data_IF_679713131449
#
_entry.id   IF_679713131449
#
_cell.length_a   1.000
_cell.length_b   1.000
_cell.length_c   1.000
_cell.angle_alpha   90.00
_cell.angle_beta   90.00
_cell.angle_gamma   90.00
#
_symmetry.space_group_name_H-M   'P 1'
#
loop_
_entity.id
_entity.type
_entity.pdbx_description
1 polymer ?
#
# COMPACT_ATOMS: atom_id res chain seq x y z
N UNK A 1 55.73 12.86 -24.13
CA UNK A 1 55.15 11.64 -23.54
C UNK A 1 53.44 11.89 -24.31
N UNK A 2 52.93 12.84 -23.11
CA UNK A 2 51.39 13.09 -23.34
C UNK A 2 50.58 13.44 -24.93
N UNK A 3 51.67 14.29 -25.20
CA UNK A 3 51.16 14.52 -27.17
C UNK A 3 51.19 13.36 -27.90
N UNK A 4 52.18 12.85 -27.57
CA UNK A 4 52.22 11.47 -28.80
C UNK A 4 50.70 10.40 -28.11
N UNK A 5 50.55 10.14 -27.12
CA UNK A 5 49.42 9.99 -26.84
C UNK A 5 48.29 9.97 -27.18
N UNK A 6 48.09 11.49 -27.29
CA UNK A 6 46.70 12.51 -27.61
C UNK A 6 46.84 12.16 -29.42
N UNK A 7 48.00 12.67 -30.02
CA UNK A 7 47.79 12.45 -31.49
C UNK A 7 47.93 10.55 -31.61
N UNK A 8 47.73 9.50 -31.17
CA UNK A 8 47.15 8.34 -31.64
C UNK A 8 45.94 8.14 -30.98
N UNK A 9 45.68 8.44 -29.84
CA UNK A 9 44.32 8.85 -29.65
C UNK A 9 43.55 8.85 -30.31
N UNK A 10 43.59 10.13 -31.13
CA UNK A 10 42.83 11.09 -32.08
C UNK A 10 42.49 10.32 -33.60
N UNK A 11 43.92 9.35 -34.04
CA UNK A 11 43.83 8.62 -34.89
C UNK A 11 43.02 7.55 -34.88
N UNK A 12 42.91 6.90 -33.39
CA UNK A 12 42.13 5.61 -33.16
C UNK A 12 40.31 6.21 -33.57
N UNK A 13 40.30 7.23 -32.42
CA UNK A 13 38.81 7.95 -32.80
C UNK A 13 38.20 8.36 -34.05
N UNK A 14 39.24 8.85 -34.98
CA UNK A 14 39.00 8.93 -36.12
C UNK A 14 38.69 7.82 -37.04
N UNK A 15 39.58 6.73 -36.57
CA UNK A 15 39.32 5.44 -37.35
C UNK A 15 37.93 4.49 -36.93
N UNK A 16 37.69 4.66 -35.25
CA UNK A 16 36.65 4.59 -34.70
C UNK A 16 35.19 4.70 -35.51
N UNK A 17 35.60 6.34 -35.49
CA UNK A 17 34.27 6.99 -36.00
C UNK A 17 33.51 6.81 -37.90
N UNK A 18 34.90 6.37 -38.66
CA UNK A 18 34.88 6.10 -39.74
C UNK A 18 34.40 4.54 -40.15
N UNK A 19 34.21 3.94 -38.89
CA UNK A 19 34.52 2.30 -39.22
C UNK A 19 32.90 2.11 -38.57
N UNK A 20 31.87 2.47 -39.17
CA UNK A 20 30.08 2.06 -39.07
C UNK A 20 29.54 0.67 -38.10
N UNK A 21 30.45 -0.12 -38.63
CA UNK A 21 29.72 -1.37 -38.39
C UNK A 21 30.23 -1.60 -37.12
N UNK A 22 31.85 -1.44 -36.76
CA UNK A 22 32.20 -1.20 -35.62
C UNK A 22 31.70 -0.71 -34.13
N UNK A 23 31.34 0.69 -34.73
CA UNK A 23 30.49 1.42 -33.89
C UNK A 23 29.25 0.96 -33.81
N UNK A 24 28.51 0.61 -34.54
CA UNK A 24 26.86 -0.27 -34.56
C UNK A 24 27.06 -1.57 -33.54
N UNK A 25 28.25 -2.29 -33.45
CA UNK A 25 28.08 -3.35 -32.64
C UNK A 25 28.14 -2.93 -31.19
N UNK A 26 29.26 -2.10 -31.65
CA UNK A 26 30.02 -1.26 -29.72
C UNK A 26 28.59 -0.52 -29.52
N UNK A 27 27.80 -0.28 -29.76
CA UNK A 27 26.46 0.15 -29.49
C UNK A 27 25.09 -0.79 -28.90
N UNK A 28 24.85 -1.47 -30.70
CA UNK A 28 23.18 -1.94 -30.59
C UNK A 28 24.02 -3.33 -29.37
N UNK A 29 25.22 -3.80 -29.20
CA UNK A 29 24.78 -4.82 -28.13
C UNK A 29 24.78 -4.52 -26.49
N UNK A 30 24.91 -3.47 -26.24
CA UNK A 30 24.95 -3.22 -24.78
C UNK A 30 23.47 -2.50 -25.05
N UNK A 31 22.64 -1.78 -25.97
CA UNK A 31 21.48 -1.35 -25.84
C UNK A 31 20.41 -2.71 -26.30
N UNK A 32 21.06 -3.79 -26.89
CA UNK A 32 19.89 -4.82 -26.61
C UNK A 32 20.24 -5.20 -25.52
N UNK A 33 21.07 -5.56 -24.56
CA UNK A 33 21.37 -6.04 -23.38
C UNK A 33 20.50 -5.00 -22.44
N UNK A 34 20.67 -3.86 -22.39
CA UNK A 34 19.53 -2.75 -21.43
C UNK A 34 18.05 -3.25 -21.75
N UNK A 35 17.88 -3.43 -23.15
CA UNK A 35 16.37 -4.00 -23.76
C UNK A 35 15.95 -5.09 -22.79
N UNK A 36 16.99 -5.98 -23.22
CA UNK A 36 16.42 -7.94 -22.74
C UNK A 36 16.81 -7.41 -20.96
N UNK A 37 17.82 -7.09 -20.21
CA UNK A 37 17.77 -6.64 -18.98
C UNK A 37 16.44 -5.98 -18.08
N UNK A 38 16.22 -4.76 -19.16
CA UNK A 38 14.79 -3.96 -18.51
C UNK A 38 13.65 -5.15 -18.96
N UNK A 39 13.68 -5.84 -19.80
CA UNK A 39 12.49 -6.85 -19.82
C UNK A 39 12.64 -8.18 -18.90
N UNK A 40 13.32 -8.61 -18.83
CA UNK A 40 13.78 -9.53 -17.86
C UNK A 40 13.75 -9.53 -16.67
N UNK A 41 14.33 -8.17 -16.08
CA UNK A 41 14.03 -7.92 -14.54
C UNK A 41 12.31 -7.20 -14.26
N UNK A 42 11.80 -8.00 -14.43
CA UNK A 42 10.55 -8.06 -13.69
C UNK A 42 10.36 -8.71 -12.29
N UNK A 43 11.31 -7.61 -11.42
CA UNK A 43 11.31 -8.12 -10.05
C UNK A 43 10.41 -8.03 -9.32
N UNK A 44 9.75 -8.90 -9.09
CA UNK A 44 8.41 -9.45 -8.64
C UNK A 44 8.73 -10.21 -7.52
N UNK A 45 9.03 -9.75 -6.18
CA UNK A 45 8.84 -11.03 -5.24
C UNK A 45 7.99 -11.37 -5.07
N UNK A 46 7.88 -12.38 -5.10
CA UNK A 46 7.00 -13.75 -5.27
C UNK A 46 5.94 -13.92 -4.05
N UNK A 47 6.72 -13.28 -3.20
CA UNK A 47 5.89 -13.45 -1.74
C UNK A 47 6.87 -12.19 -0.56
N UNK A 48 6.23 -11.51 0.03
CA UNK A 48 6.38 -10.38 0.67
C UNK A 48 6.20 -10.70 2.57
N UNK A 49 7.00 -11.23 3.36
CA UNK A 49 7.37 -11.15 4.67
C UNK A 49 6.89 -9.97 5.10
N UNK A 50 5.22 -10.02 6.04
CA UNK A 50 4.58 -9.11 6.36
C UNK A 50 4.15 -9.47 7.88
N UNK A 51 4.38 -8.19 8.74
CA UNK A 51 3.71 -8.56 10.48
C UNK A 51 2.38 -7.38 9.95
N UNK A 52 1.56 -7.96 10.59
CA UNK A 52 -0.25 -7.47 11.04
C UNK A 52 -0.75 -7.56 12.04
N UNK A 53 -0.53 -5.89 12.85
CA UNK A 53 -0.63 -5.75 14.50
C UNK A 53 -1.81 -5.17 14.61
N UNK A 54 -3.00 -5.74 15.26
CA UNK A 54 -4.30 -4.99 14.91
C UNK A 54 -4.93 -4.45 16.53
N UNK A 55 -4.57 -3.08 16.68
CA UNK A 55 -4.90 -2.31 17.90
C UNK A 55 -6.61 -1.75 17.82
N UNK A 56 -7.18 -2.14 16.78
CA UNK A 56 -8.67 -1.10 16.52
C UNK A 56 -9.57 -1.51 17.76
N UNK A 57 -9.49 -2.66 17.91
CA UNK A 57 -10.99 -2.59 18.63
C UNK A 57 -12.06 -2.62 17.74
N UNK A 58 -12.06 -2.78 16.36
CA UNK A 58 -13.47 -2.68 15.91
C UNK A 58 -13.64 -3.73 14.68
N UNK A 59 -14.52 -3.66 14.03
CA UNK A 59 -15.19 -4.76 12.91
C UNK A 59 -14.26 -4.55 11.18
N UNK A 60 -13.67 -3.30 11.72
CA UNK A 60 -13.63 -2.64 9.97
C UNK A 60 -11.61 -3.09 10.40
N UNK A 61 -11.15 -2.89 11.28
CA UNK A 61 -9.81 -2.95 11.23
C UNK A 61 -9.60 -4.71 11.85
N UNK A 62 -10.02 -5.25 12.15
CA UNK A 62 -10.33 -6.91 12.06
C UNK A 62 -10.06 -7.48 10.37
N UNK A 63 -11.55 -6.99 9.37
CA UNK A 63 -11.74 -7.05 8.19
C UNK A 63 -9.95 -6.68 7.73
N UNK A 64 -9.39 -5.67 7.72
CA UNK A 64 -8.28 -4.97 7.15
C UNK A 64 -7.34 -5.66 7.80
N UNK A 65 -6.68 -6.54 8.82
CA UNK A 65 -6.19 -7.35 9.20
C UNK A 65 -6.25 -8.83 8.60
N UNK A 66 -7.66 -8.86 8.56
CA UNK A 66 -7.68 -10.50 8.24
C UNK A 66 -7.15 -10.62 6.49
N UNK A 67 -7.81 -9.53 6.04
CA UNK A 67 -7.63 -9.36 4.21
C UNK A 67 -5.94 -9.55 4.36
N UNK A 68 -4.92 -8.56 4.99
CA UNK A 68 -3.72 -8.48 4.92
C UNK A 68 -2.95 -10.12 5.02
N UNK A 69 -3.91 -10.66 6.23
CA UNK A 69 -2.94 -12.05 6.39
C UNK A 69 -3.20 -12.96 5.70
N UNK A 70 -4.75 -12.60 4.74
CA UNK A 70 -5.19 -13.79 4.01
C UNK A 70 -4.89 -13.57 2.37
N UNK A 71 -3.90 -12.69 2.03
CA UNK A 71 -3.15 -12.55 0.95
C UNK A 71 -2.39 -13.50 0.34
N UNK A 72 -2.71 -14.03 -0.79
CA UNK A 72 -1.45 -14.91 -1.44
C UNK A 72 -0.49 -14.29 -1.85
N UNK A 73 0.19 -13.21 -1.78
CA UNK A 73 1.34 -12.64 -1.91
C UNK A 73 2.18 -12.39 -0.84
N UNK A 74 1.10 -12.30 0.55
CA UNK A 74 1.81 -11.72 1.66
C UNK A 74 1.90 -12.81 2.86
N UNK A 75 2.97 -13.33 2.95
CA UNK A 75 3.32 -13.89 4.07
C UNK A 75 3.34 -13.40 5.43
N UNK A 76 2.47 -13.65 6.49
CA UNK A 76 2.30 -13.23 7.83
C UNK A 76 3.64 -13.95 8.81
N UNK A 77 4.42 -12.84 9.44
CA UNK A 77 5.34 -13.21 10.37
C UNK A 77 4.29 -12.50 11.48
N UNK A 78 4.54 -13.86 12.53
CA UNK A 78 4.21 -13.63 13.79
C UNK A 78 5.73 -13.15 14.72
N UNK A 79 4.73 -11.85 15.54
CA UNK A 79 5.77 -10.97 15.96
C UNK A 79 6.03 -11.53 17.98
N UNK A 80 6.96 -11.75 18.52
CA UNK A 80 6.99 -11.82 19.93
C UNK A 80 6.55 -10.70 20.55
N UNK A 81 6.62 -9.47 20.14
CA UNK A 81 5.66 -8.09 20.45
C UNK A 81 4.93 -7.40 19.56
N UNK A 82 3.83 -7.94 19.59
CA UNK A 82 2.97 -6.94 18.67
C UNK A 82 2.97 -5.28 19.02
N UNK A 83 3.64 -4.72 18.59
CA UNK A 83 3.86 -3.45 18.43
C UNK A 83 4.66 -2.91 17.44
N UNK A 84 4.21 -1.16 17.42
CA UNK A 84 5.27 -0.30 16.33
C UNK A 84 6.74 -0.87 16.86
N UNK A 85 7.23 -1.26 17.79
CA UNK A 85 8.79 -0.79 18.03
C UNK A 85 9.31 -2.85 17.65
N UNK A 86 8.03 -3.87 17.82
CA UNK A 86 8.66 -5.19 17.35
C UNK A 86 8.43 -5.49 15.61
N UNK A 87 7.47 -4.41 15.42
CA UNK A 87 7.55 -4.26 13.73
C UNK A 87 9.01 -3.82 13.51
N UNK A 88 9.26 -2.58 13.39
CA UNK A 88 11.04 -2.57 13.25
C UNK A 88 12.06 -3.28 13.58
N UNK A 89 11.69 -3.70 14.92
CA UNK A 89 12.48 -4.80 15.04
C UNK A 89 12.58 -5.61 14.01
N UNK A 90 11.52 -6.72 13.62
CA UNK A 90 11.40 -7.41 12.68
C UNK A 90 11.84 -7.14 11.40
N UNK A 91 11.62 -5.81 11.18
CA UNK A 91 12.52 -4.95 9.54
C UNK A 91 13.87 -5.03 9.93
N UNK A 92 14.22 -4.39 10.99
CA UNK A 92 15.80 -4.09 11.28
C UNK A 92 16.39 -5.82 10.91
N UNK A 93 15.98 -6.77 11.58
CA UNK A 93 16.59 -8.21 11.57
C UNK A 93 16.15 -9.05 10.15
N UNK A 94 15.74 -8.04 8.78
CA UNK A 94 15.37 -8.87 7.82
C UNK A 94 13.93 -9.90 7.77
N UNK A 95 13.38 -9.97 9.05
CA UNK A 95 12.29 -11.07 9.21
C UNK A 95 10.97 -10.59 8.41
N UNK A 96 10.36 -9.07 8.35
CA UNK A 96 9.47 -8.80 7.30
C UNK A 96 10.11 -7.82 6.37
N UNK A 97 9.71 -7.63 5.37
CA UNK A 97 9.73 -6.22 4.68
C UNK A 97 8.90 -5.03 4.82
N UNK A 98 7.43 -5.83 5.32
CA UNK A 98 6.46 -4.88 5.38
C UNK A 98 5.99 -4.75 6.75
N UNK A 99 5.58 -3.50 7.91
CA UNK A 99 4.97 -4.11 8.83
C UNK A 99 3.42 -3.24 9.02
N UNK A 100 2.45 -3.61 8.92
CA UNK A 100 0.97 -2.95 8.86
C UNK A 100 0.56 -2.61 10.52
N UNK A 101 0.54 -1.58 11.39
CA UNK A 101 0.20 -0.69 12.55
C UNK A 101 -1.44 -0.55 12.35
N UNK A 102 -2.85 -1.30 12.95
CA UNK A 102 -3.95 -0.47 13.01
C UNK A 102 -4.20 0.15 14.41
N UNK A 103 -4.28 1.33 13.88
CA UNK A 103 -4.78 2.33 15.61
C UNK A 103 -5.79 2.01 15.86
N UNK A 104 -5.94 2.04 17.63
CA UNK A 104 -7.26 2.23 18.27
C UNK A 104 -8.40 2.94 17.29
N UNK A 105 -9.70 2.41 17.36
CA UNK A 105 -11.06 3.35 16.86
C UNK A 105 -10.82 3.63 15.44
N UNK A 106 -9.53 2.81 14.87
CA UNK A 106 -9.73 3.06 13.06
C UNK A 106 -11.06 2.40 12.67
N UNK A 107 -11.32 2.93 11.86
CA UNK A 107 -12.96 2.29 10.81
C UNK A 107 -14.05 3.63 11.64
N UNK A 108 -13.74 3.36 13.48
CA UNK A 108 -15.24 4.27 13.96
C UNK A 108 -14.78 5.90 14.02
N UNK A 109 -13.63 6.10 13.96
CA UNK A 109 -12.68 7.89 14.20
C UNK A 109 -12.38 7.96 12.65
N UNK A 110 -12.46 9.17 12.46
CA UNK A 110 -12.84 9.87 11.04
C UNK A 110 -11.55 9.85 11.06
N UNK A 111 -10.41 9.45 11.61
CA UNK A 111 -8.74 10.49 11.69
C UNK A 111 -8.50 9.46 11.81
N UNK A 112 -8.45 8.33 12.37
CA UNK A 112 -7.60 6.91 12.42
C UNK A 112 -6.85 6.91 11.23
N UNK A 113 -5.54 6.79 11.24
CA UNK A 113 -4.70 6.21 10.01
C UNK A 113 -4.06 5.35 10.16
N UNK A 114 -4.07 4.27 9.15
CA UNK A 114 -3.47 2.94 9.17
C UNK A 114 -1.96 3.42 9.16
N UNK A 115 -1.23 2.85 9.98
CA UNK A 115 0.26 2.87 9.74
C UNK A 115 1.03 1.93 8.59
N UNK A 116 1.62 2.24 7.78
CA UNK A 116 2.73 1.27 7.00
C UNK A 116 3.82 1.51 7.24
N UNK A 117 4.44 0.35 8.17
CA UNK A 117 6.54 0.61 8.05
C UNK A 117 6.70 -0.33 6.66
N UNK A 118 7.98 0.34 5.85
CA UNK A 118 8.30 -0.68 4.76
C UNK A 118 10.00 -0.77 4.82
N UNK A 119 10.64 -1.24 4.60
CA UNK A 119 11.79 -2.28 4.60
C UNK A 119 12.57 -0.82 3.94
N UNK A 120 13.17 0.21 4.14
CA UNK A 120 14.20 0.49 2.83
C UNK A 120 15.34 0.27 2.53
N UNK A 121 15.86 -0.72 3.19
CA UNK A 121 17.30 -1.35 2.64
C UNK A 121 16.68 -2.13 1.43
N UNK A 122 15.17 -2.82 1.62
CA UNK A 122 14.85 -3.51 0.22
C UNK A 122 13.86 -2.91 -0.37
N UNK A 123 14.62 -2.06 -1.34
CA UNK A 123 13.69 -1.16 -2.29
C UNK A 123 12.76 -1.71 -3.20
N UNK A 124 13.19 -2.93 -3.97
CA UNK A 124 12.44 -3.52 -4.85
C UNK A 124 11.31 -4.60 -4.09
N UNK A 125 11.62 -4.76 -2.66
CA UNK A 125 10.35 -5.67 -2.07
C UNK A 125 9.47 -4.28 -1.20
N UNK A 126 10.18 -3.55 -0.71
CA UNK A 126 9.27 -2.32 -0.34
C UNK A 126 8.42 -1.69 -1.57
N UNK A 127 8.75 -1.79 -2.46
CA UNK A 127 7.58 -1.39 -3.91
C UNK A 127 6.82 -2.07 -4.08
N UNK A 128 7.11 -3.27 -4.13
CA UNK A 128 6.44 -4.19 -4.35
C UNK A 128 5.24 -4.61 -3.17
N UNK A 129 5.54 -4.72 -2.18
CA UNK A 129 4.83 -4.54 -0.67
C UNK A 129 3.81 -3.52 -0.90
N UNK A 130 4.20 -1.99 -1.18
CA UNK A 130 3.28 -1.06 -1.31
C UNK A 130 2.69 -1.18 -2.64
N UNK A 131 2.30 -1.92 -3.64
CA UNK A 131 1.95 -2.08 -4.78
C UNK A 131 1.01 -2.81 -4.38
N UNK A 132 0.98 -3.97 -3.60
CA UNK A 132 0.14 -4.86 -3.24
C UNK A 132 -0.83 -4.54 -2.56
N UNK A 133 -0.55 -3.49 -1.75
CA UNK A 133 -1.94 -3.03 -0.27
C UNK A 133 -3.12 -3.00 -1.45
N UNK A 134 -3.20 -2.37 -1.96
CA UNK A 134 -4.81 -2.05 -2.58
C UNK A 134 -5.70 -3.11 -2.31
N UNK A 135 -4.83 -4.14 -3.27
CA UNK A 135 -5.39 -5.30 -3.77
C UNK A 135 -6.01 -6.15 -2.85
N UNK A 136 -4.94 -6.14 -1.85
CA UNK A 136 -5.07 -7.18 -0.19
C UNK A 136 -5.93 -6.37 0.51
N UNK A 137 -6.61 -5.08 0.17
CA UNK A 137 -7.48 -4.63 1.08
C UNK A 137 -8.80 -4.67 0.17
N UNK A 138 -8.93 -5.29 -0.77
CA UNK A 138 -10.11 -5.20 -1.40
C UNK A 138 -11.24 -5.89 -0.76
N UNK A 139 -10.76 -7.22 0.02
CA UNK A 139 -11.72 -7.49 0.52
C UNK A 139 -11.96 -7.22 1.96
N UNK A 140 -11.61 -6.55 2.52
CA UNK A 140 -12.09 -5.90 3.67
C UNK A 140 -13.04 -4.38 3.37
N UNK A 141 -13.02 -4.09 1.79
CA UNK A 141 -13.82 -2.98 1.52
C UNK A 141 -15.45 -3.26 1.72
N UNK A 142 -15.49 -4.12 1.27
CA UNK A 142 -16.82 -5.40 1.13
C UNK A 142 -17.43 -4.81 2.60
N UNK A 143 -17.21 -5.30 3.51
CA UNK A 143 -17.06 -5.41 5.19
C UNK A 143 -17.56 -3.81 5.35
N UNK A 144 -16.44 -2.91 4.62
CA UNK A 144 -16.75 -1.39 5.18
C UNK A 144 -17.81 -0.36 4.13
N UNK A 145 -17.66 -1.15 3.18
CA UNK A 145 -19.15 -1.18 2.93
C UNK A 145 -20.80 -1.44 3.65
N UNK A 146 -20.41 -2.71 4.01
CA UNK A 146 -22.09 -3.11 4.72
C UNK A 146 -21.84 -2.19 6.23
N UNK A 147 -20.96 -2.08 6.88
CA UNK A 147 -20.96 -1.49 8.26
C UNK A 147 -21.36 -0.20 7.62
N UNK A 148 -20.82 0.69 6.55
CA UNK A 148 -21.38 2.32 6.13
C UNK A 148 -22.99 2.11 6.32
N UNK A 149 -23.34 1.07 5.20
CA UNK A 149 -24.59 0.55 5.11
C UNK A 149 -25.37 0.50 6.10
N UNK A 150 -25.47 -0.23 6.97
CA UNK A 150 -26.01 -0.43 8.68
C UNK A 150 -25.69 0.44 9.39
N UNK A 151 -24.88 1.49 9.96
CA UNK A 151 -24.39 2.96 10.04
C UNK A 151 -25.73 3.99 9.78
N UNK A 152 -26.14 3.88 8.29
CA UNK A 152 -26.40 4.72 7.83
C UNK A 152 -28.40 4.53 8.01
N UNK A 153 -28.72 3.21 7.83
CA UNK A 153 -29.69 2.92 8.15
C UNK A 153 -30.23 3.09 9.51
N UNK A 154 -29.04 2.77 10.43
CA UNK A 154 -29.80 3.08 11.73
C UNK A 154 -29.99 4.73 12.26
N UNK A 155 -28.93 5.47 11.78
CA UNK A 155 -29.16 6.90 11.88
C UNK A 155 -30.09 7.05 11.07
N UNK A 156 -30.39 6.80 9.62
CA UNK A 156 -31.74 7.40 9.19
C UNK A 156 -33.39 7.06 9.96
N UNK A 157 -32.93 5.73 10.26
CA UNK A 157 -34.18 5.55 10.96
C UNK A 157 -34.53 6.03 12.48
N UNK A 158 -33.66 6.65 13.29
CA UNK A 158 -33.25 7.73 14.16
C UNK A 158 -33.77 8.83 13.95
N UNK A 159 -33.36 9.71 13.19
CA UNK A 159 -34.45 10.64 12.86
C UNK A 159 -35.30 10.74 12.41
N UNK A 160 -35.82 9.34 11.63
CA UNK A 160 -37.58 9.17 11.22
C UNK A 160 -38.40 8.59 12.81
N UNK A 161 -37.43 8.36 13.70
CA UNK A 161 -38.52 7.94 14.93
C UNK A 161 -38.31 10.05 15.26
N UNK A 162 -37.33 10.43 15.70
CA UNK A 162 -37.42 11.76 16.87
C UNK A 162 -38.27 12.81 15.57
N UNK A 163 -38.22 12.86 14.14
CA UNK A 163 -39.60 13.73 13.41
C UNK A 163 -40.93 13.04 14.02
N UNK A 164 -40.98 11.64 13.64
CA UNK A 164 -42.29 11.10 14.45
C UNK A 164 -42.91 11.75 15.28
N UNK A 165 -41.92 11.41 16.47
CA UNK A 165 -42.12 11.99 17.67
C UNK A 165 -42.69 13.43 18.27
N UNK A 166 -41.60 14.04 17.04
CA UNK A 166 -41.91 15.59 17.01
C UNK A 166 -43.40 15.87 16.11
N UNK A 167 -43.88 15.61 15.35
CA UNK A 167 -45.26 15.59 14.59
C UNK A 167 -46.23 15.39 15.48
N UNK A 168 -45.70 14.21 16.74
CA UNK A 168 -47.08 13.67 17.32
C UNK A 168 -47.31 14.81 17.86
N UNK A 169 -46.18 15.07 18.75
CA UNK A 169 -46.29 16.49 19.71
C UNK A 169 -47.44 17.65 19.08
N UNK A 170 -46.98 18.46 17.90
CA UNK A 170 -47.45 19.68 17.39
C UNK A 170 -48.79 19.31 16.76
N UNK A 171 -49.52 17.82 16.71
CA UNK A 171 -50.81 17.59 16.41
C UNK A 171 -51.23 17.65 18.00
N UNK A 172 -50.78 16.94 18.82
CA UNK A 172 -51.37 16.93 20.42
C UNK A 172 -51.28 18.57 21.11
N UNK A 173 -51.02 20.00 20.19
CA UNK A 173 -51.11 21.23 21.00
C UNK A 173 -52.18 21.61 20.09
N UNK A 174 -51.97 21.59 18.38
CA UNK A 174 -53.27 21.32 17.76
C UNK A 174 -54.90 21.54 17.90
N UNK A 175 -54.58 20.38 18.56
CA UNK A 175 -56.42 19.79 19.04
C UNK A 175 -56.88 20.18 20.55
N UNK A 176 -56.10 21.15 21.24
CA UNK A 176 -56.08 21.97 22.00
C UNK A 176 -56.75 23.42 22.14
N UNK A 177 -56.95 23.76 21.10
CA UNK A 177 -57.11 25.14 20.86
C UNK A 177 -59.01 25.13 20.69
N UNK A 178 -59.53 25.33 21.26
CA UNK A 178 -61.28 25.09 20.84
C UNK A 178 -61.49 26.11 20.39
N UNK A 179 -62.75 25.93 19.55
CA UNK A 179 -63.48 27.62 19.05
C UNK A 179 -63.56 28.66 19.52
#
# INVERSE_FOLDING_TARGET
MFQRILALAQKEFIQIRRDRRNLAMMLVLPILWLILFGYAFTFDVGEVPVAVVDRSGTTIGAAVADALRSYDRFVPADLPEPSEAGIREAIFRGEVVMGVLIPPGYGDEAHAELHILLDGANLFAAQTAARLIPAALEPAQEVVRAELQARTRAHVAELIAEAAEARKAEVLEGAASPP
#
